data_IF_733312188678
#
_entry.id   IF_733312188678
#
_cell.length_a   1.000
_cell.length_b   1.000
_cell.length_c   1.000
_cell.angle_alpha   90.00
_cell.angle_beta   90.00
_cell.angle_gamma   90.00
#
_symmetry.space_group_name_H-M   'P 1'
#
loop_
_entity.id
_entity.type
_entity.pdbx_description
1 polymer ?
#
# COMPACT_ATOMS: atom_id res chain seq x y z
N UNK A 1 -9.17 7.87 31.65
CA UNK A 1 -9.11 6.31 31.02
C UNK A 1 -8.67 5.96 30.23
N UNK A 2 -8.51 4.59 29.53
CA UNK A 2 -7.23 3.59 28.65
C UNK A 2 -8.56 2.68 27.62
N UNK A 3 -7.95 3.50 26.02
CA UNK A 3 -8.52 2.92 25.08
C UNK A 3 -8.57 1.16 25.11
N UNK A 4 -9.70 0.62 25.28
CA UNK A 4 -9.73 -0.92 25.08
C UNK A 4 -9.57 -1.49 23.88
N UNK A 5 -9.93 -0.84 22.90
CA UNK A 5 -9.81 -1.34 21.09
C UNK A 5 -9.91 -0.65 20.38
N UNK A 6 -9.94 -0.61 19.42
CA UNK A 6 -9.47 0.38 17.86
C UNK A 6 -11.27 -0.62 17.19
N UNK A 7 -11.89 0.14 16.86
CA UNK A 7 -12.91 0.26 15.96
C UNK A 7 -12.60 0.27 14.42
N UNK A 8 -12.84 -0.62 13.62
CA UNK A 8 -12.18 -0.39 12.13
C UNK A 8 -13.35 -0.39 11.47
N UNK A 9 -13.86 0.53 10.45
CA UNK A 9 -14.93 0.87 9.69
C UNK A 9 -14.31 0.21 7.84
N UNK A 10 -14.97 -0.73 7.77
CA UNK A 10 -14.81 -1.12 5.87
C UNK A 10 -14.92 0.04 5.11
N UNK A 11 -14.35 0.61 3.65
CA UNK A 11 -14.51 1.37 2.54
C UNK A 11 -15.58 0.54 1.63
N UNK A 12 -14.84 0.29 0.57
CA UNK A 12 -15.42 -0.54 -0.78
C UNK A 12 -15.83 -1.81 -0.19
N UNK A 13 -15.72 -2.37 0.46
CA UNK A 13 -15.73 -3.92 1.04
C UNK A 13 -17.00 -3.38 1.22
N UNK A 14 -18.14 -2.60 2.02
CA UNK A 14 -19.40 -2.86 2.29
C UNK A 14 -20.46 -2.51 0.96
N UNK A 15 -20.03 -2.59 0.18
CA UNK A 15 -20.88 -2.69 -1.30
C UNK A 15 -20.13 -3.69 -1.87
N UNK A 16 -19.61 -4.68 -1.44
CA UNK A 16 -19.58 -6.06 -2.49
C UNK A 16 -20.39 -6.89 -1.55
N UNK A 17 -21.40 -7.47 -2.79
CA UNK A 17 -21.94 -8.56 -2.72
C UNK A 17 -22.55 -9.97 -2.03
N UNK A 18 -22.27 -10.92 -2.72
CA UNK A 18 -21.74 -12.13 -2.21
C UNK A 18 -20.68 -12.93 -2.01
N UNK A 19 -19.96 -11.94 -2.16
CA UNK A 19 -18.44 -12.30 -2.03
C UNK A 19 -17.59 -11.49 -0.89
N UNK A 20 -18.61 -10.10 0.16
CA UNK A 20 -18.06 -9.71 0.66
C UNK A 20 -17.07 -10.44 2.06
N UNK A 21 -17.72 -11.29 2.48
CA UNK A 21 -16.89 -11.96 3.54
C UNK A 21 -15.09 -12.39 3.22
N UNK A 22 -15.15 -12.89 2.01
CA UNK A 22 -14.05 -13.40 1.62
C UNK A 22 -12.93 -11.97 1.64
N UNK A 23 -13.27 -10.57 1.77
CA UNK A 23 -12.89 -9.46 1.65
C UNK A 23 -12.55 -9.47 2.71
N UNK A 24 -13.44 -9.47 3.56
CA UNK A 24 -13.54 -9.55 5.18
C UNK A 24 -12.57 -10.09 5.93
N UNK A 25 -12.09 -11.38 5.43
CA UNK A 25 -11.56 -12.46 6.27
C UNK A 25 -10.05 -12.05 5.75
N UNK A 26 -9.55 -12.09 4.16
CA UNK A 26 -8.61 -11.23 3.56
C UNK A 26 -8.04 -9.81 4.72
N UNK A 27 -9.06 -8.99 4.76
CA UNK A 27 -8.54 -8.01 5.55
C UNK A 27 -7.80 -8.29 6.64
N UNK A 28 -9.13 -8.67 7.45
CA UNK A 28 -9.33 -9.51 8.64
C UNK A 28 -7.20 -10.26 8.94
N UNK A 29 -7.31 -11.07 8.14
CA UNK A 29 -5.34 -11.26 8.32
C UNK A 29 -4.56 -10.39 7.94
N UNK A 30 -4.98 -9.89 6.89
CA UNK A 30 -3.70 -8.57 6.55
C UNK A 30 -3.46 -7.76 8.05
N UNK A 31 -4.29 -7.50 8.69
CA UNK A 31 -4.15 -6.79 9.97
C UNK A 31 -3.09 -7.47 11.24
N UNK A 32 -4.09 -9.09 11.07
CA UNK A 32 -3.51 -9.87 12.16
C UNK A 32 -2.10 -9.76 12.08
N UNK A 33 -1.69 -10.09 10.22
CA UNK A 33 0.02 -10.05 10.24
C UNK A 33 0.85 -8.92 10.78
N UNK A 34 -0.21 -7.71 9.95
CA UNK A 34 0.63 -6.28 10.67
C UNK A 34 0.79 -6.13 11.93
N UNK A 35 -0.28 -6.53 12.86
CA UNK A 35 -0.32 -6.39 14.01
C UNK A 35 0.51 -7.43 14.63
N UNK A 36 0.94 -8.37 14.59
CA UNK A 36 1.79 -9.90 14.69
C UNK A 36 3.10 -9.16 15.98
N UNK A 37 3.60 -8.29 15.51
CA UNK A 37 4.78 -7.37 16.38
C UNK A 37 4.04 -7.21 17.54
N UNK A 38 2.83 -7.13 18.62
CA UNK A 38 1.56 -6.87 19.19
C UNK A 38 1.08 -8.37 19.67
N UNK A 39 1.60 -9.25 20.90
CA UNK A 39 0.90 -10.47 20.42
C UNK A 39 0.02 -10.07 21.63
N UNK A 40 -0.39 -9.23 21.83
CA UNK A 40 -1.25 -9.48 23.28
C UNK A 40 -2.66 -8.78 22.29
N UNK A 41 -2.10 -8.05 21.07
CA UNK A 41 -3.90 -7.79 20.47
C UNK A 41 -4.06 -8.85 20.11
N UNK A 42 -5.63 -8.56 19.79
CA UNK A 42 -6.60 -9.86 19.08
C UNK A 42 -7.25 -8.82 17.95
N UNK A 43 -7.74 -9.68 16.70
CA UNK A 43 -8.38 -8.98 15.75
C UNK A 43 -9.27 -9.93 15.55
N UNK A 44 -10.52 -9.05 15.32
CA UNK A 44 -11.94 -9.85 15.18
C UNK A 44 -12.61 -8.77 13.94
N UNK A 45 -13.42 -9.77 13.28
CA UNK A 45 -14.26 -9.10 11.93
C UNK A 45 -15.51 -9.70 11.97
N UNK A 46 -16.37 -8.87 11.71
CA UNK A 46 -17.99 -9.42 11.54
C UNK A 46 -18.07 -8.31 10.18
N UNK A 47 -19.41 -8.30 9.56
CA UNK A 47 -19.82 -7.90 8.49
C UNK A 47 -19.85 -6.65 8.40
N UNK A 48 -19.94 -5.96 9.34
CA UNK A 48 -19.97 -4.43 9.72
C UNK A 48 -19.16 -3.78 9.88
N UNK A 49 -18.06 -4.19 10.58
CA UNK A 49 -16.73 -4.22 11.19
C UNK A 49 -15.61 -4.73 11.32
N UNK A 50 -14.04 -4.46 11.59
CA UNK A 50 -13.25 -5.22 12.46
C UNK A 50 -12.75 -4.55 14.23
N UNK A 51 -12.51 -5.32 15.08
CA UNK A 51 -11.73 -4.86 16.19
C UNK A 51 -10.28 -5.25 16.51
N UNK A 52 -9.78 -4.31 16.94
CA UNK A 52 -8.29 -5.22 17.41
C UNK A 52 -8.79 -4.11 19.08
N UNK A 53 -8.49 -5.45 19.72
CA UNK A 53 -9.00 -5.81 21.01
C UNK A 53 -7.30 -5.23 21.77
N UNK A 54 -6.82 -4.36 22.23
CA UNK A 54 -5.29 -3.58 22.74
C UNK A 54 -4.94 -4.54 23.82
N UNK A 55 -5.73 -4.70 24.43
CA UNK A 55 -5.31 -5.54 25.80
C UNK A 55 -4.28 -5.21 26.68
N UNK A 56 -4.02 -3.93 27.00
CA UNK A 56 -2.85 -2.77 27.05
C UNK A 56 -1.41 -2.94 26.21
N UNK A 57 -2.02 -2.80 25.04
CA UNK A 57 -1.06 -2.76 24.21
C UNK A 57 -0.86 -1.05 24.06
N UNK A 58 0.26 -0.24 23.69
CA UNK A 58 0.34 1.08 23.35
C UNK A 58 -0.73 1.50 22.23
N UNK A 59 -1.42 1.67 21.93
CA UNK A 59 -2.87 2.71 21.35
C UNK A 59 -1.60 3.23 20.19
N UNK A 60 -1.31 4.33 20.24
CA UNK A 60 -0.72 4.71 19.27
C UNK A 60 0.03 3.76 18.50
N UNK A 61 1.30 3.43 18.75
CA UNK A 61 2.01 2.44 18.09
C UNK A 61 0.99 1.42 17.03
N UNK A 62 -0.52 0.72 17.56
CA UNK A 62 -1.19 0.18 16.95
C UNK A 62 -2.02 1.20 15.96
N UNK A 63 -2.17 2.48 16.42
CA UNK A 63 -2.67 3.07 15.13
C UNK A 63 -2.32 3.47 13.79
N UNK A 64 -0.76 3.77 14.37
CA UNK A 64 0.24 4.12 13.12
C UNK A 64 0.45 2.72 12.02
N UNK A 65 0.10 1.55 12.79
CA UNK A 65 0.47 0.55 12.46
C UNK A 65 -0.67 0.10 11.47
N UNK A 66 -1.93 0.70 11.94
CA UNK A 66 -3.04 0.36 10.92
C UNK A 66 -3.18 1.26 10.00
N UNK A 67 -2.27 2.49 9.90
CA UNK A 67 -2.59 3.19 9.04
C UNK A 67 -2.37 3.01 7.26
N UNK A 68 -1.46 1.77 7.35
CA UNK A 68 -0.72 1.58 6.41
C UNK A 68 -1.72 0.11 5.47
N UNK A 69 -2.39 -0.29 6.14
CA UNK A 69 -3.30 -1.34 5.80
C UNK A 69 -4.31 -0.80 4.54
N UNK A 70 -4.22 -1.62 3.74
CA UNK A 70 -5.20 -1.03 2.51
C UNK A 70 -6.49 -2.04 2.68
N UNK A 71 -7.83 -1.31 2.78
CA UNK A 71 -8.73 -1.84 2.83
C UNK A 71 -9.67 -1.33 4.62
N UNK A 72 -8.82 -0.72 4.84
CA UNK A 72 -9.39 -0.12 6.13
C UNK A 72 -9.95 1.47 5.62
N UNK A 73 -10.81 2.21 5.72
CA UNK A 73 -12.09 3.16 5.51
C UNK A 73 -11.11 4.24 6.03
N UNK A 74 -11.67 3.93 7.69
CA UNK A 74 -11.45 5.02 8.81
C UNK A 74 -11.34 3.89 10.01
N UNK A 75 -10.72 4.26 11.34
CA UNK A 75 -10.69 3.84 12.41
C UNK A 75 -10.98 4.43 14.06
N UNK A 76 -11.21 4.69 14.60
CA UNK A 76 -11.18 5.06 15.89
C UNK A 76 -10.99 4.02 17.25
N UNK A 77 -10.26 4.80 18.30
CA UNK A 77 -9.93 4.15 19.28
C UNK A 77 -11.66 4.05 20.18
N UNK A 78 -11.38 2.95 20.93
CA UNK A 78 -12.66 3.07 21.97
C UNK A 78 -12.49 3.20 23.25
N UNK A 79 -13.37 3.74 24.06
CA UNK A 79 -13.36 2.90 25.65
C UNK A 79 -14.63 2.15 25.47
N UNK A 80 -14.61 1.41 26.03
CA UNK A 80 -15.62 -0.07 26.49
C UNK A 80 -15.58 0.07 28.37
N UNK A 81 -17.45 0.75 28.22
CA UNK A 81 -17.59 0.85 29.43
C UNK A 81 -19.48 0.22 29.90
N UNK A 82 -18.88 -0.39 30.71
CA UNK A 82 -20.89 -0.73 31.60
C UNK A 82 -22.03 -0.15 30.97
N UNK A 83 -22.62 -0.32 30.47
CA UNK A 83 -23.94 0.20 29.87
C UNK A 83 -24.99 0.50 31.08
N UNK A 84 -24.60 1.35 31.70
CA UNK A 84 -25.83 1.92 32.62
C UNK A 84 -25.15 3.66 32.53
N UNK A 85 -26.49 4.24 32.71
CA UNK A 85 -26.47 5.56 32.68
C UNK A 85 -25.61 6.52 33.63
N UNK A 86 -25.35 6.05 34.94
CA UNK A 86 -24.39 6.42 35.66
C UNK A 86 -22.71 6.10 35.09
N UNK A 87 -22.60 5.40 34.65
CA UNK A 87 -21.63 4.87 34.56
C UNK A 87 -21.05 5.51 33.12
N UNK A 88 -22.05 5.57 31.99
CA UNK A 88 -22.13 6.54 30.69
C UNK A 88 -21.44 8.38 31.36
N UNK A 89 -22.54 8.61 31.95
CA UNK A 89 -22.43 10.00 32.45
C UNK A 89 -20.78 10.35 33.24
N UNK A 90 -20.42 9.45 33.78
CA UNK A 90 -18.89 9.39 34.89
C UNK A 90 -17.85 9.46 33.56
N UNK A 91 -18.20 8.62 32.49
CA UNK A 91 -16.93 8.45 31.41
C UNK A 91 -16.78 9.35 31.00
N UNK A 92 -18.22 9.84 30.09
CA UNK A 92 -18.23 11.69 29.22
C UNK A 92 -17.66 12.35 29.99
N UNK A 93 -17.53 12.61 31.52
CA UNK A 93 -17.35 13.79 32.55
C UNK A 93 -15.94 13.45 32.46
N UNK A 94 -15.11 12.34 32.76
CA UNK A 94 -13.90 12.07 33.11
C UNK A 94 -13.37 12.31 30.79
N UNK A 95 -13.44 11.63 30.18
CA UNK A 95 -12.88 11.76 28.85
C UNK A 95 -13.18 13.29 28.12
N UNK A 96 -14.36 14.07 28.54
CA UNK A 96 -14.63 15.45 27.98
C UNK A 96 -12.95 16.25 29.08
N UNK A 97 -12.93 15.86 30.07
CA UNK A 97 -11.83 16.71 31.02
C UNK A 97 -10.26 16.74 30.72
N UNK A 98 -10.26 15.37 29.84
CA UNK A 98 -8.92 15.26 29.14
C UNK A 98 -8.80 15.70 28.13
N UNK A 99 -10.00 15.55 27.13
CA UNK A 99 -9.68 16.19 25.87
C UNK A 99 -10.54 17.98 25.40
N UNK A 100 -10.60 18.62 26.38
CA UNK A 100 -11.11 19.75 26.49
C UNK A 100 -10.22 20.88 26.79
N UNK A 101 -10.63 21.76 25.47
CA UNK A 101 -9.54 23.09 25.98
C UNK A 101 -10.32 24.05 25.81
N UNK A 102 -10.19 25.72 26.23
CA UNK A 102 -10.67 26.57 26.33
C UNK A 102 -11.21 26.75 25.27
N UNK A 103 -12.49 27.16 25.03
CA UNK A 103 -13.25 27.52 23.70
C UNK A 103 -13.34 26.97 22.35
N UNK A 104 -12.91 25.36 22.79
CA UNK A 104 -13.83 24.39 22.06
C UNK A 104 -15.21 24.01 22.29
N UNK A 105 -15.71 23.39 21.08
CA UNK A 105 -17.42 23.15 21.21
C UNK A 105 -17.36 21.53 21.20
N UNK A 106 -18.68 20.93 21.89
CA UNK A 106 -18.80 19.91 21.26
C UNK A 106 -20.06 19.59 21.21
N UNK A 107 -20.61 18.00 20.73
CA UNK A 107 -21.52 17.36 20.24
C UNK A 107 -21.79 16.31 21.12
N UNK A 108 -22.77 15.80 21.82
CA UNK A 108 -22.97 13.90 21.73
C UNK A 108 -23.85 13.70 20.28
N UNK A 109 -23.11 12.47 20.39
CA UNK A 109 -23.97 11.83 19.26
C UNK A 109 -23.96 10.09 19.72
N UNK A 110 -25.23 9.89 20.14
CA UNK A 110 -25.49 8.73 20.10
C UNK A 110 -26.47 7.84 19.34
N UNK A 111 -25.93 6.51 19.40
CA UNK A 111 -26.74 5.60 18.62
C UNK A 111 -26.93 4.18 19.48
N UNK A 112 -28.37 3.17 19.31
CA UNK A 112 -28.64 2.65 20.01
C UNK A 112 -29.19 1.56 19.41
N UNK A 113 -27.97 -0.18 19.07
CA UNK A 113 -28.56 -1.00 18.41
C UNK A 113 -28.95 -1.73 19.92
N UNK A 114 -28.79 -1.71 21.38
CA UNK A 114 -29.69 -2.63 21.91
C UNK A 114 -30.86 -1.99 22.10
N UNK A 115 -32.34 -2.12 22.07
CA UNK A 115 -33.75 -1.67 22.26
C UNK A 115 -34.26 -1.55 23.19
N UNK A 116 -33.47 -2.56 24.30
CA UNK A 116 -33.63 -3.11 25.83
C UNK A 116 -33.13 -2.36 26.70
N UNK A 117 -31.97 -1.09 26.20
CA UNK A 117 -31.65 -0.17 26.62
C UNK A 117 -32.61 0.89 27.80
N UNK A 118 -32.46 1.70 28.71
CA UNK A 118 -34.00 2.40 28.99
C UNK A 118 -33.97 3.76 28.88
N UNK A 119 -32.75 4.38 27.89
CA UNK A 119 -32.48 5.25 27.33
C UNK A 119 -32.99 5.40 25.93
N UNK A 120 -33.44 6.13 25.13
CA UNK A 120 -33.40 6.21 23.59
C UNK A 120 -32.25 7.38 23.27
N UNK A 121 -32.23 7.33 21.92
CA UNK A 121 -30.83 8.13 21.83
C UNK A 121 -30.51 9.78 21.79
N UNK A 122 -31.96 9.91 21.91
CA UNK A 122 -32.34 11.34 21.81
C UNK A 122 -32.21 12.09 23.53
N UNK A 123 -33.02 10.71 24.41
CA UNK A 123 -32.63 11.13 25.71
C UNK A 123 -31.01 10.95 26.55
N UNK A 124 -30.59 9.67 25.83
CA UNK A 124 -29.10 9.50 26.07
C UNK A 124 -27.68 10.96 25.30
N UNK A 125 -28.43 11.42 24.03
CA UNK A 125 -28.34 12.89 23.53
C UNK A 125 -27.65 13.93 25.26
N UNK A 126 -29.29 14.19 25.71
CA UNK A 126 -29.49 15.08 26.75
C UNK A 126 -29.46 15.16 28.09
N UNK A 127 -29.16 13.66 28.46
CA UNK A 127 -28.61 13.27 29.90
C UNK A 127 -27.30 13.39 29.45
N UNK A 128 -26.35 12.67 28.72
CA UNK A 128 -24.86 12.95 28.65
C UNK A 128 -23.95 14.22 28.00
N UNK A 129 -25.19 14.81 27.34
CA UNK A 129 -24.77 16.76 27.51
C UNK A 129 -24.62 17.26 28.52
N UNK A 130 -26.40 17.15 29.55
CA UNK A 130 -26.18 17.99 30.79
C UNK A 130 -24.55 17.18 31.63
N UNK A 131 -24.85 16.29 31.86
CA UNK A 131 -23.12 15.49 32.57
C UNK A 131 -22.13 16.56 31.89
N UNK A 132 -22.05 16.48 30.77
CA UNK A 132 -20.63 17.55 30.19
C UNK A 132 -21.00 18.72 31.04
N UNK A 133 -22.05 19.55 30.86
CA UNK A 133 -22.29 20.57 31.02
C UNK A 133 -21.71 20.94 32.63
N UNK A 134 -22.42 19.45 33.59
CA UNK A 134 -21.72 19.55 35.02
C UNK A 134 -20.66 19.73 35.20
N UNK A 135 -19.59 19.09 34.33
CA UNK A 135 -18.11 18.61 34.54
C UNK A 135 -16.94 19.61 34.33
N UNK A 136 -17.92 20.80 33.18
CA UNK A 136 -16.86 21.84 32.35
C UNK A 136 -17.99 23.23 32.28
N UNK A 137 -17.47 24.06 33.21
CA UNK A 137 -18.18 24.90 33.11
C UNK A 137 -17.67 26.23 31.80
N UNK A 138 -19.02 26.73 31.26
CA UNK A 138 -18.60 27.20 30.03
C UNK A 138 -18.66 26.77 28.83
N UNK A 139 -18.74 25.21 28.69
CA UNK A 139 -18.50 24.73 27.12
C UNK A 139 -19.85 24.91 26.74
N UNK A 140 -19.61 24.80 25.13
CA UNK A 140 -20.80 25.16 24.30
C UNK A 140 -20.94 23.79 23.40
N UNK A 141 -22.34 23.42 23.48
CA UNK A 141 -22.78 22.59 22.56
C UNK A 141 -22.95 23.21 21.15
N UNK A 142 -22.58 22.48 20.22
CA UNK A 142 -22.41 22.61 19.17
C UNK A 142 -22.68 21.75 18.19
N UNK A 143 -23.92 21.92 17.41
CA UNK A 143 -24.95 20.77 16.63
C UNK A 143 -23.90 20.04 15.23
N UNK A 144 -23.59 21.72 14.69
CA UNK A 144 -22.76 21.71 13.30
C UNK A 144 -21.23 21.41 13.71
N UNK A 145 -20.61 20.66 12.93
CA UNK A 145 -18.75 20.61 13.03
C UNK A 145 -18.34 21.05 14.38
N UNK A 146 -18.69 20.45 15.37
CA UNK A 146 -18.40 20.45 16.83
C UNK A 146 -16.78 20.51 16.76
N UNK A 147 -16.00 21.08 17.84
CA UNK A 147 -14.39 20.53 17.64
C UNK A 147 -14.32 19.17 18.18
N UNK A 148 -15.56 18.65 18.96
CA UNK A 148 -15.55 17.58 19.95
C UNK A 148 -16.62 16.81 19.61
N UNK A 149 -16.94 15.37 19.21
CA UNK A 149 -18.07 14.92 18.90
C UNK A 149 -17.86 13.64 19.53
N UNK A 150 -18.84 13.34 20.93
CA UNK A 150 -18.48 12.21 21.33
C UNK A 150 -19.48 11.08 20.89
N UNK A 151 -19.11 10.22 19.93
CA UNK A 151 -20.03 9.14 19.74
C UNK A 151 -20.03 8.15 20.50
N UNK A 152 -21.14 8.02 21.52
CA UNK A 152 -21.23 6.67 22.12
C UNK A 152 -22.51 5.73 21.52
N UNK A 153 -22.31 4.72 21.44
CA UNK A 153 -22.90 3.28 21.14
C UNK A 153 -23.06 2.59 21.95
N UNK A 154 -24.14 1.85 22.31
CA UNK A 154 -24.77 1.06 23.17
C UNK A 154 -24.90 0.12 22.62
N UNK A 155 -24.86 -1.25 22.88
CA UNK A 155 -24.73 -2.71 22.45
C UNK A 155 -25.18 -3.59 23.22
N UNK A 156 -25.64 -4.63 23.12
CA UNK A 156 -26.08 -5.83 24.06
C UNK A 156 -25.09 -5.77 24.68
N UNK A 157 -23.72 -6.25 24.56
CA UNK A 157 -22.54 -6.32 25.60
C UNK A 157 -22.06 -5.24 26.67
N UNK A 158 -21.72 -4.01 25.71
CA UNK A 158 -21.63 -2.92 26.95
C UNK A 158 -21.58 -1.76 25.77
N UNK A 159 -21.42 -0.21 26.20
CA UNK A 159 -21.22 1.06 25.78
C UNK A 159 -19.85 1.35 25.28
N UNK A 160 -19.84 2.03 24.17
CA UNK A 160 -18.48 2.58 23.48
C UNK A 160 -18.50 4.09 23.01
N UNK A 161 -17.81 4.49 23.70
CA UNK A 161 -16.72 5.93 23.46
C UNK A 161 -16.26 6.10 22.41
N UNK A 162 -16.13 7.12 21.79
CA UNK A 162 -15.51 7.24 21.06
C UNK A 162 -15.11 8.97 20.65
N UNK A 163 -14.28 9.97 20.35
CA UNK A 163 -14.21 11.10 19.58
C UNK A 163 -13.48 11.55 18.40
N UNK A 164 -12.49 10.58 18.62
CA UNK A 164 -11.55 10.58 17.19
C UNK A 164 -12.01 9.64 15.63
N UNK A 165 -11.67 9.78 14.83
CA UNK A 165 -11.99 9.48 13.74
C UNK A 165 -10.52 9.42 13.15
N UNK A 166 -9.47 8.20 12.89
CA UNK A 166 -8.53 8.31 11.99
C UNK A 166 -8.56 7.77 11.11
N UNK A 167 -8.37 8.61 9.66
CA UNK A 167 -8.50 8.24 8.16
C UNK A 167 -7.46 6.75 8.08
N UNK A 168 -8.31 5.70 7.31
CA UNK A 168 -7.00 4.46 7.14
C UNK A 168 -6.57 4.89 5.85
N UNK A 169 -5.89 4.04 5.08
CA UNK A 169 -5.23 3.81 3.63
C UNK A 169 -6.40 3.70 2.28
N UNK A 170 -7.49 3.37 2.65
CA UNK A 170 -8.89 3.02 1.70
C UNK A 170 -8.33 1.66 0.85
N UNK A 171 -8.92 1.76 -0.03
CA UNK A 171 -8.41 0.96 -1.28
C UNK A 171 -9.26 -0.71 -0.97
N UNK A 172 -8.56 -1.69 -1.06
CA UNK A 172 -9.05 -3.41 -1.04
C UNK A 172 -7.93 -3.23 -0.31
N UNK A 173 -8.39 -5.02 0.16
CA UNK A 173 -7.14 -5.75 1.11
C UNK A 173 -6.28 -6.52 -0.07
N UNK A 174 -4.94 -6.19 0.11
CA UNK A 174 -3.89 -7.00 -0.61
C UNK A 174 -4.26 -8.47 -0.62
N UNK A 175 -4.35 -9.07 -1.95
CA UNK A 175 -4.05 -10.14 -2.10
C UNK A 175 -5.70 -10.48 -2.49
N UNK A 176 -6.77 -9.29 -2.73
CA UNK A 176 -8.20 -9.91 -3.23
C UNK A 176 -8.11 -10.02 -4.92
N UNK A 177 -7.88 -9.26 -5.62
CA UNK A 177 -7.57 -8.71 -6.96
C UNK A 177 -6.51 -9.65 -7.68
N UNK A 178 -5.81 -10.81 -7.19
CA UNK A 178 -4.89 -11.49 -7.70
C UNK A 178 -3.23 -10.94 -7.33
N UNK A 179 -2.73 -11.79 -7.96
CA UNK A 179 -1.21 -11.67 -8.52
C UNK A 179 -0.93 -11.10 -9.55
N UNK A 180 0.33 -10.15 -9.64
CA UNK A 180 0.85 -9.02 -10.39
C UNK A 180 2.13 -9.12 -10.67
N UNK A 181 2.95 -8.89 -11.30
CA UNK A 181 4.37 -9.13 -11.52
C UNK A 181 4.61 -7.79 -11.97
N UNK A 182 5.57 -6.55 -11.19
CA UNK A 182 5.84 -5.33 -11.32
C UNK A 182 7.09 -5.13 -11.43
N UNK A 183 7.07 -4.55 -12.81
CA UNK A 183 8.66 -4.35 -13.00
C UNK A 183 9.67 -3.31 -12.56
N UNK A 184 10.04 -3.29 -11.41
CA UNK A 184 11.02 -2.92 -10.27
C UNK A 184 11.79 -2.22 -11.19
N UNK A 185 11.78 -0.74 -11.45
CA UNK A 185 13.30 0.23 -11.31
C UNK A 185 14.00 1.05 -10.19
N UNK A 186 15.04 1.17 -10.62
CA UNK A 186 15.41 2.03 -9.40
C UNK A 186 15.15 3.36 -9.44
N UNK A 187 14.00 3.70 -10.36
CA UNK A 187 13.67 4.83 -10.60
C UNK A 187 12.43 5.60 -9.48
N UNK A 188 11.53 6.49 -9.51
CA UNK A 188 10.64 6.92 -8.73
C UNK A 188 9.01 6.50 -9.28
N UNK A 189 8.74 6.53 -10.14
CA UNK A 189 7.84 5.66 -10.52
C UNK A 189 7.58 4.55 -10.26
N UNK A 190 7.89 3.19 -10.46
CA UNK A 190 7.97 2.29 -10.21
C UNK A 190 7.44 2.08 -8.89
N UNK A 191 7.88 2.05 -7.88
CA UNK A 191 7.50 2.05 -6.28
C UNK A 191 6.30 2.87 -6.08
N UNK A 192 5.66 3.98 -6.93
CA UNK A 192 4.49 4.09 -7.08
C UNK A 192 3.81 3.53 -7.46
N UNK A 193 3.99 2.87 -8.69
CA UNK A 193 2.93 2.15 -9.59
C UNK A 193 2.62 0.86 -8.64
N UNK A 194 3.71 0.13 -7.79
CA UNK A 194 3.39 -0.79 -6.61
C UNK A 194 2.42 -0.38 -6.06
N UNK A 195 3.05 0.59 -4.96
CA UNK A 195 2.00 1.10 -3.99
C UNK A 195 0.23 1.06 -4.56
N UNK A 196 0.18 1.72 -5.74
CA UNK A 196 -0.92 1.81 -6.34
C UNK A 196 -2.04 0.59 -6.78
N UNK A 197 -1.13 -0.10 -6.88
CA UNK A 197 -1.52 -1.35 -7.15
C UNK A 197 -1.76 -2.13 -5.98
N UNK A 198 -1.11 -2.38 -4.98
CA UNK A 198 -1.82 -2.85 -3.70
C UNK A 198 -2.57 -2.53 -3.23
N UNK A 199 -2.74 -1.12 -3.17
CA UNK A 199 -4.48 0.27 -2.87
C UNK A 199 -5.00 -0.62 -3.29
N UNK A 200 -5.22 -1.38 -4.73
CA UNK A 200 -6.47 -1.91 -5.63
C UNK A 200 -6.47 -3.62 -4.90
N UNK A 201 -5.77 -3.81 -4.20
CA UNK A 201 -5.44 -4.94 -3.59
C UNK A 201 -4.96 -6.02 -4.82
N UNK A 202 -4.00 -6.22 -5.45
CA UNK A 202 -3.31 -6.74 -6.03
C UNK A 202 -2.30 -7.31 -5.15
N UNK A 203 -1.90 -8.38 -5.07
CA UNK A 203 -0.82 -8.97 -4.63
C UNK A 203 0.51 -9.20 -5.77
N UNK A 204 1.94 -8.63 -5.42
CA UNK A 204 2.77 -8.47 -6.17
C UNK A 204 4.11 -9.14 -5.82
N UNK A 205 4.98 -9.43 -6.73
CA UNK A 205 6.16 -9.93 -6.90
C UNK A 205 6.61 -8.80 -7.83
N UNK A 206 8.01 -8.51 -7.20
CA UNK A 206 8.73 -7.78 -8.33
C UNK A 206 10.18 -8.04 -9.16
N UNK A 207 10.12 -7.94 -9.87
CA UNK A 207 10.55 -8.05 -11.16
C UNK A 207 12.05 -6.98 -11.65
N UNK A 208 12.92 -7.34 -11.08
CA UNK A 208 14.04 -6.30 -11.32
C UNK A 208 15.40 -6.62 -12.22
N UNK A 209 15.22 -6.21 -13.32
CA UNK A 209 16.75 -6.02 -14.62
C UNK A 209 18.12 -6.02 -13.93
N UNK A 210 19.14 -6.67 -13.78
CA UNK A 210 20.39 -6.59 -13.68
C UNK A 210 21.08 -7.05 -14.92
N UNK A 211 21.95 -5.84 -14.91
CA UNK A 211 23.22 -5.86 -15.78
C UNK A 211 24.89 -6.14 -16.04
N UNK A 212 25.15 -6.92 -14.63
CA UNK A 212 26.44 -6.63 -14.50
C UNK A 212 27.15 -7.16 -15.76
N UNK A 213 28.52 -6.21 -15.81
CA UNK A 213 29.22 -5.46 -14.82
C UNK A 213 28.75 -4.13 -15.21
N UNK A 214 27.87 -3.71 -16.02
CA UNK A 214 27.26 -2.54 -16.61
C UNK A 214 26.51 -1.92 -15.48
N UNK A 215 25.73 -2.31 -14.74
CA UNK A 215 25.14 -1.94 -13.58
C UNK A 215 25.32 -2.40 -12.18
N UNK A 216 25.41 -1.24 -11.61
CA UNK A 216 26.82 -1.73 -10.32
C UNK A 216 26.06 -2.56 -8.89
N UNK A 217 26.49 -3.37 -8.03
CA UNK A 217 25.95 -3.45 -6.86
C UNK A 217 25.02 -2.70 -6.29
N UNK A 218 25.56 -0.75 -6.17
CA UNK A 218 24.50 -0.53 -5.73
C UNK A 218 23.28 -0.51 -6.38
N UNK A 219 23.31 -0.24 -7.16
CA UNK A 219 21.88 -0.41 -8.49
C UNK A 219 20.68 -1.37 -8.17
N UNK A 220 21.01 -2.49 -8.21
CA UNK A 220 20.90 -3.69 -7.33
C UNK A 220 19.83 -3.61 -5.95
N UNK A 221 21.07 -2.88 -4.95
CA UNK A 221 20.51 -2.84 -3.08
C UNK A 221 19.43 -1.64 -3.82
N UNK A 222 19.81 -0.76 -3.86
CA UNK A 222 18.63 0.40 -4.33
C UNK A 222 17.38 -0.24 -4.51
N UNK A 223 17.21 -0.89 -5.66
CA UNK A 223 16.02 -1.71 -5.84
C UNK A 223 15.45 -2.68 -5.16
N UNK A 224 15.97 -3.17 -4.23
CA UNK A 224 16.03 -4.17 -2.94
C UNK A 224 15.52 -3.05 -1.74
N UNK A 225 15.83 -2.47 -1.91
CA UNK A 225 15.65 -1.13 -0.57
C UNK A 225 14.52 -0.20 -1.02
N UNK A 226 14.20 -0.15 -2.01
CA UNK A 226 12.73 -0.12 -2.57
C UNK A 226 11.79 -0.60 -2.15
N UNK A 227 11.92 -1.75 -2.72
CA UNK A 227 11.01 -3.20 -2.61
C UNK A 227 10.87 -3.82 -0.87
N UNK A 228 11.77 -3.06 -0.15
CA UNK A 228 11.57 -3.25 1.29
C UNK A 228 10.90 -2.20 1.93
N UNK A 229 10.60 -1.07 1.43
CA UNK A 229 9.88 0.21 1.35
C UNK A 229 8.89 -0.42 1.49
N UNK A 230 8.04 -1.02 -0.06
CA UNK A 230 6.73 -1.43 -0.31
C UNK A 230 6.10 -2.57 0.77
N UNK A 231 7.10 -3.14 1.48
CA UNK A 231 6.51 -4.35 2.40
C UNK A 231 5.77 -3.97 3.23
N UNK A 232 6.01 -2.35 3.94
CA UNK A 232 4.74 -1.75 4.57
C UNK A 232 3.49 -2.39 4.30
N UNK A 233 3.31 -2.07 2.92
CA UNK A 233 1.80 -2.09 2.60
C UNK A 233 1.37 -3.27 1.96
N UNK A 234 2.37 -4.09 1.53
CA UNK A 234 1.81 -5.45 0.88
C UNK A 234 2.41 -6.98 1.52
N UNK A 235 3.09 -7.00 2.67
CA UNK A 235 3.92 -7.74 3.58
C UNK A 235 5.41 -8.51 2.92
N UNK A 236 5.53 -9.65 3.15
CA UNK A 236 6.56 -10.20 2.34
C UNK A 236 6.42 -10.26 0.45
N UNK A 237 7.39 -9.85 -0.04
CA UNK A 237 7.66 -9.83 -1.59
C UNK A 237 8.70 -10.20 -2.24
N UNK A 238 8.58 -10.97 -3.05
CA UNK A 238 9.61 -12.03 -3.48
C UNK A 238 9.78 -10.97 -4.97
N UNK A 239 11.12 -10.92 -4.82
CA UNK A 239 12.29 -9.99 -5.19
C UNK A 239 12.83 -10.87 -6.76
N UNK A 240 12.42 -10.68 -7.44
CA UNK A 240 13.27 -11.29 -8.63
C UNK A 240 14.11 -10.63 -9.43
N UNK A 241 15.24 -11.05 -9.29
CA UNK A 241 16.65 -10.54 -10.45
C UNK A 241 16.44 -11.11 -11.27
N UNK A 242 16.33 -10.50 -12.70
CA UNK A 242 16.76 -11.34 -14.29
C UNK A 242 18.00 -10.82 -14.61
N UNK A 243 18.69 -11.82 -14.87
CA UNK A 243 20.34 -11.47 -15.74
C UNK A 243 20.03 -10.65 -16.97
N UNK A 244 20.24 -9.61 -17.22
CA UNK A 244 20.13 -9.27 -18.80
C UNK A 244 20.71 -8.81 -19.38
N UNK A 245 22.24 -8.67 -19.18
CA UNK A 245 23.60 -8.36 -19.58
C UNK A 245 23.45 -8.93 -21.35
N UNK A 246 23.12 -10.49 -21.39
CA UNK A 246 23.09 -11.17 -22.63
C UNK A 246 22.75 -10.79 -23.46
N UNK A 247 21.09 -9.88 -23.00
CA UNK A 247 19.78 -9.90 -24.18
C UNK A 247 20.54 -8.17 -24.71
N UNK A 248 20.70 -7.18 -24.00
CA UNK A 248 21.40 -5.96 -23.98
C UNK A 248 23.01 -6.31 -24.91
N UNK A 249 23.51 -6.89 -24.81
CA UNK A 249 24.83 -6.55 -25.72
C UNK A 249 24.49 -7.62 -27.13
N UNK A 250 23.67 -8.12 -26.84
CA UNK A 250 22.69 -8.75 -28.45
C UNK A 250 21.83 -7.93 -29.15
N UNK A 251 20.97 -7.06 -28.70
CA UNK A 251 20.23 -5.93 -28.92
C UNK A 251 21.44 -4.95 -29.61
N UNK A 252 22.32 -4.55 -28.92
CA UNK A 252 23.27 -3.67 -29.66
C UNK A 252 23.65 -3.92 -30.53
N UNK A 253 24.41 -5.14 -30.69
CA UNK A 253 25.27 -5.91 -31.91
C UNK A 253 24.64 -6.20 -33.20
N UNK A 254 22.70 -6.73 -32.73
CA UNK A 254 22.43 -6.30 -34.29
C UNK A 254 21.34 -5.54 -34.62
N UNK A 255 20.94 -5.03 -34.06
CA UNK A 255 19.41 -3.69 -33.71
C UNK A 255 20.52 -2.32 -33.80
N UNK A 256 19.75 -1.65 -34.57
CA UNK A 256 19.57 0.18 -35.15
C UNK A 256 19.59 0.63 -33.50
N UNK A 257 20.82 2.06 -33.07
CA UNK A 257 21.28 2.58 -32.08
C UNK A 257 19.35 3.10 -31.70
N UNK A 258 18.17 3.83 -32.67
CA UNK A 258 17.58 4.11 -32.60
C UNK A 258 16.53 3.53 -31.99
N UNK A 259 16.67 1.83 -32.50
CA UNK A 259 15.62 0.83 -32.02
C UNK A 259 15.83 0.26 -30.46
N UNK A 260 17.16 0.52 -29.65
CA UNK A 260 17.37 0.17 -28.80
C UNK A 260 16.62 -0.10 -27.37
N UNK A 261 16.20 1.16 -27.04
CA UNK A 261 15.21 1.67 -25.94
C UNK A 261 13.97 0.38 -26.26
N UNK A 262 13.90 0.92 -27.87
CA UNK A 262 11.79 -0.34 -27.90
C UNK A 262 12.50 -1.46 -27.59
N UNK A 263 13.40 -2.64 -28.19
CA UNK A 263 13.70 -3.84 -28.37
C UNK A 263 14.19 -4.30 -27.24
N UNK A 264 15.09 -3.42 -25.98
CA UNK A 264 15.18 -3.89 -24.49
C UNK A 264 13.96 -3.99 -23.76
N UNK A 265 12.73 -2.72 -24.07
CA UNK A 265 11.39 -2.97 -23.05
C UNK A 265 10.87 -3.84 -23.86
N UNK A 266 10.79 -4.31 -25.15
CA UNK A 266 9.89 -5.73 -25.52
C UNK A 266 10.42 -7.10 -24.89
N UNK A 267 11.98 -7.15 -24.74
CA UNK A 267 12.55 -8.51 -24.15
C UNK A 267 11.87 -8.42 -22.99
N UNK A 268 12.35 -6.98 -21.80
CA UNK A 268 11.84 -6.94 -20.73
C UNK A 268 10.47 -7.75 -20.62
N UNK A 269 9.90 -7.11 -20.91
CA UNK A 269 8.03 -7.35 -21.22
C UNK A 269 7.71 -8.87 -21.68
N UNK A 270 8.63 -9.74 -22.72
CA UNK A 270 9.07 -11.10 -22.58
C UNK A 270 8.87 -11.95 -21.61
N UNK A 271 10.07 -11.09 -20.83
CA UNK A 271 10.85 -12.21 -19.49
C UNK A 271 9.65 -11.63 -18.81
N UNK A 272 9.21 -10.53 -18.50
CA UNK A 272 8.23 -10.70 -17.22
C UNK A 272 6.89 -11.58 -17.29
N UNK A 273 6.65 -11.46 -18.70
CA UNK A 273 5.01 -12.43 -18.96
C UNK A 273 5.46 -13.34 -18.93
N UNK A 274 6.77 -14.44 -19.00
CA UNK A 274 7.15 -15.81 -19.32
C UNK A 274 7.66 -15.72 -17.62
N UNK A 275 8.10 -15.21 -16.24
CA UNK A 275 7.65 -15.22 -15.25
C UNK A 275 6.43 -15.16 -14.54
N UNK A 276 5.63 -14.19 -15.07
CA UNK A 276 4.00 -14.47 -14.67
C UNK A 276 3.41 -15.60 -14.53
N UNK A 277 3.71 -16.33 -15.90
CA UNK A 277 3.30 -17.84 -16.32
C UNK A 277 3.52 -18.73 -14.99
N UNK A 278 5.04 -18.98 -14.92
CA UNK A 278 5.64 -19.99 -14.03
C UNK A 278 5.07 -19.54 -12.93
N UNK A 279 4.99 -17.92 -12.14
CA UNK A 279 4.23 -17.58 -11.25
C UNK A 279 3.29 -17.36 -10.80
N UNK A 280 1.99 -17.90 -11.35
CA UNK A 280 0.92 -17.61 -11.62
C UNK A 280 0.22 -16.56 -11.78
N UNK A 281 0.81 -15.41 -12.28
CA UNK A 281 0.70 -13.97 -12.07
C UNK A 281 -0.82 -14.12 -13.09
N UNK A 282 -1.54 -12.90 -13.02
CA UNK A 282 -2.59 -12.41 -14.10
C UNK A 282 -2.45 -10.88 -14.75
N UNK A 283 -1.37 -10.59 -14.33
CA UNK A 283 -1.27 -8.80 -14.96
C UNK A 283 0.56 -8.58 -14.76
N UNK A 284 1.15 -7.33 -16.10
CA UNK A 284 2.34 -7.21 -15.41
C UNK A 284 1.86 -5.54 -15.09
N UNK A 285 3.03 -5.28 -14.10
CA UNK A 285 2.40 -3.63 -13.82
C UNK A 285 3.73 -3.14 -13.90
N UNK A 286 3.42 -1.47 -14.34
CA UNK A 286 4.92 -0.99 -14.72
C UNK A 286 4.56 0.79 -14.36
N UNK A 287 5.37 0.98 -14.10
CA UNK A 287 5.69 2.68 -13.70
C UNK A 287 5.65 3.48 -14.87
N UNK A 288 5.19 3.06 -16.05
CA UNK A 288 5.40 4.16 -17.22
C UNK A 288 4.24 5.50 -16.90
N UNK A 289 4.57 6.48 -16.90
CA UNK A 289 4.17 8.02 -17.44
C UNK A 289 3.73 8.29 -18.45
N UNK A 290 2.40 8.67 -19.39
CA UNK A 290 2.84 8.91 -20.46
C UNK A 290 3.63 10.48 -20.88
N UNK A 291 3.99 10.66 -21.96
CA UNK A 291 5.68 11.42 -22.24
C UNK A 291 6.44 12.27 -21.14
N UNK A 292 6.64 10.92 -20.22
CA UNK A 292 7.57 11.68 -19.65
C UNK A 292 8.89 11.64 -19.99
N UNK A 293 9.78 10.05 -21.09
CA UNK A 293 10.79 9.65 -21.43
C UNK A 293 10.34 9.45 -23.31
N UNK A 294 11.06 9.19 -23.85
CA UNK A 294 11.35 9.19 -25.30
C UNK A 294 10.42 7.40 -25.45
N UNK A 295 11.15 6.39 -24.67
CA UNK A 295 10.11 5.71 -24.83
C UNK A 295 8.32 5.19 -24.09
N UNK A 296 8.25 6.26 -23.46
CA UNK A 296 6.79 6.65 -23.18
C UNK A 296 5.62 7.56 -23.73
N UNK A 297 5.74 7.15 -25.42
CA UNK A 297 4.85 7.85 -26.24
C UNK A 297 3.58 6.86 -26.33
N UNK A 298 2.64 7.44 -26.84
CA UNK A 298 1.69 6.14 -27.53
C UNK A 298 2.24 4.80 -28.26
N UNK A 299 3.02 5.08 -28.78
CA UNK A 299 3.27 4.61 -30.55
C UNK A 299 4.65 3.53 -29.36
N UNK A 300 5.43 4.28 -28.59
CA UNK A 300 6.41 3.32 -28.24
C UNK A 300 5.88 2.39 -27.29
N UNK A 301 4.62 2.88 -26.15
CA UNK A 301 3.96 1.58 -25.47
C UNK A 301 2.89 0.66 -26.48
N UNK A 302 3.17 1.19 -27.92
CA UNK A 302 2.35 0.02 -28.62
C UNK A 302 3.17 -0.82 -28.99
N UNK A 303 4.23 0.03 -29.53
CA UNK A 303 5.54 -1.33 -30.06
C UNK A 303 5.73 -2.42 -28.87
N UNK A 304 6.01 -1.34 -27.93
CA UNK A 304 6.41 -2.59 -26.67
C UNK A 304 5.83 -3.74 -26.52
N UNK A 305 4.05 -3.59 -26.11
CA UNK A 305 2.78 -4.27 -25.51
C UNK A 305 2.69 -5.30 -26.74
N UNK A 306 2.99 -5.08 -28.04
CA UNK A 306 2.63 -5.77 -29.32
C UNK A 306 3.35 -7.58 -28.92
N UNK A 307 4.49 -7.52 -28.07
CA UNK A 307 4.98 -8.68 -27.54
C UNK A 307 3.92 -9.85 -26.57
N UNK A 308 2.91 -9.28 -26.08
CA UNK A 308 2.01 -10.11 -25.28
C UNK A 308 0.61 -9.56 -25.34
N UNK A 309 -0.42 -10.25 -24.96
CA UNK A 309 -1.08 -9.97 -24.79
C UNK A 309 -2.12 -10.19 -23.21
N UNK A 310 -1.43 -10.04 -22.57
CA UNK A 310 -1.52 -10.08 -20.90
C UNK A 310 -1.48 -8.46 -20.44
N UNK A 311 -2.61 -8.41 -19.46
CA UNK A 311 -2.77 -6.96 -19.21
C UNK A 311 -1.51 -6.26 -18.64
N UNK A 312 -1.78 -5.01 -18.84
CA UNK A 312 -0.63 -4.23 -18.47
C UNK A 312 -1.00 -3.30 -17.71
N UNK A 313 -0.65 -3.26 -16.36
CA UNK A 313 -1.27 -2.18 -15.27
C UNK A 313 -0.34 -1.14 -15.56
N UNK A 314 -0.85 0.03 -15.91
CA UNK A 314 0.02 1.88 -15.49
C UNK A 314 -0.73 2.74 -14.67
N UNK A 315 -0.23 2.45 -13.60
CA UNK A 315 -1.21 3.07 -12.07
C UNK A 315 -0.98 4.51 -12.51
N UNK A 316 0.37 4.96 -12.82
CA UNK A 316 0.84 6.20 -13.10
C UNK A 316 0.66 7.35 -14.25
N UNK A 317 0.30 6.18 -15.63
CA UNK A 317 0.19 6.05 -16.85
C UNK A 317 -0.28 8.16 -17.18
N UNK A 318 -1.31 8.54 -16.25
CA UNK A 318 -2.05 9.67 -16.58
C UNK A 318 -1.23 10.70 -15.16
N UNK A 319 -0.48 10.73 -14.50
CA UNK A 319 0.10 11.87 -13.51
C UNK A 319 1.07 12.10 -13.96
N UNK A 320 1.05 13.33 -13.90
CA UNK A 320 2.14 14.37 -13.79
C UNK A 320 3.84 14.17 -12.80
N UNK A 321 4.78 14.85 -13.17
CA UNK A 321 5.45 14.28 -12.24
C UNK A 321 5.58 14.26 -10.77
N UNK A 322 5.26 16.18 -10.58
CA UNK A 322 4.63 16.25 -9.06
C UNK A 322 3.88 15.27 -8.60
N UNK A 323 3.08 15.10 -8.80
CA UNK A 323 2.22 13.56 -8.08
C UNK A 323 2.67 12.85 -7.74
N UNK A 324 3.73 12.08 -8.86
CA UNK A 324 4.25 10.84 -8.62
C UNK A 324 5.33 11.16 -7.45
N UNK A 325 5.69 12.15 -7.36
CA UNK A 325 6.63 12.87 -6.29
C UNK A 325 5.90 12.42 -4.83
N UNK A 326 4.93 13.37 -4.88
CA UNK A 326 4.59 13.41 -3.68
C UNK A 326 3.81 11.89 -2.85
N UNK A 327 3.60 11.36 -3.81
CA UNK A 327 3.57 10.09 -3.25
C UNK A 327 4.53 8.94 -2.95
N UNK A 328 5.48 9.45 -3.63
CA UNK A 328 6.99 8.85 -3.50
C UNK A 328 7.68 9.16 -2.12
N UNK A 329 7.88 10.45 -1.54
CA UNK A 329 7.23 11.30 -0.12
C UNK A 329 7.03 10.24 0.52
N UNK A 330 5.72 10.12 0.48
CA UNK A 330 4.50 9.56 0.84
C UNK A 330 4.97 8.32 1.80
N UNK A 331 5.46 7.43 0.59
CA UNK A 331 5.75 5.92 0.72
C UNK A 331 7.43 5.67 1.23
N UNK A 332 7.92 6.94 1.75
CA UNK A 332 9.10 6.66 1.91
C UNK A 332 10.49 6.52 0.84
N UNK A 333 10.30 6.52 -0.39
CA UNK A 333 10.57 5.86 -1.85
C UNK A 333 11.28 6.84 -2.37
N UNK A 334 11.34 8.08 -2.19
CA UNK A 334 11.55 9.50 -3.07
C UNK A 334 13.66 9.24 -2.76
N UNK A 335 13.60 9.25 -1.31
CA UNK A 335 15.57 9.39 -1.06
C UNK A 335 15.68 8.29 -1.44
N UNK A 336 15.53 7.07 -1.61
CA UNK A 336 16.28 6.17 -2.34
C UNK A 336 16.44 5.88 -3.99
N UNK A 337 15.08 6.62 -4.18
CA UNK A 337 15.01 6.63 -5.55
C UNK A 337 16.33 7.44 -6.57
N UNK A 338 16.39 8.79 -5.84
CA UNK A 338 17.10 9.57 -6.51
C UNK A 338 18.74 9.60 -6.29
N UNK A 339 19.10 7.72 -5.26
CA UNK A 339 20.85 8.26 -5.48
C UNK A 339 21.05 7.93 -6.63
N UNK A 340 23.00 7.68 -7.01
CA UNK A 340 23.22 8.28 -8.39
C UNK A 340 23.30 6.73 -9.14
N UNK A 341 22.54 5.96 -8.67
CA UNK A 341 23.00 4.39 -9.41
C UNK A 341 21.99 4.34 -10.25
N UNK A 342 22.50 3.97 -11.57
CA UNK A 342 22.08 3.38 -13.14
C UNK A 342 21.35 2.70 -12.78
N UNK A 343 20.11 2.48 -13.77
CA UNK A 343 19.24 1.26 -14.00
C UNK A 343 19.74 0.87 -15.39
N UNK A 344 19.47 -0.64 -15.53
CA UNK A 344 20.02 -1.10 -16.80
C UNK A 344 19.04 -0.06 -18.06
N UNK A 345 18.54 0.42 -18.01
CA UNK A 345 17.51 0.98 -19.02
C UNK A 345 18.22 2.33 -19.67
N UNK A 346 18.93 2.74 -18.87
CA UNK A 346 19.54 4.03 -19.30
C UNK A 346 21.35 3.75 -19.63
N UNK A 347 22.02 2.44 -19.23
CA UNK A 347 23.57 2.02 -19.89
C UNK A 347 23.89 2.09 -20.84
N UNK A 348 22.49 1.63 -21.82
CA UNK A 348 22.18 1.75 -23.47
C UNK A 348 21.46 2.37 -24.25
N UNK A 349 21.07 3.40 -23.46
CA UNK A 349 19.96 4.63 -23.59
C UNK A 349 20.90 5.21 -25.37
N UNK A 350 20.24 5.04 -26.23
CA UNK A 350 21.07 6.44 -27.33
C UNK A 350 20.99 7.41 -26.66
N UNK A 351 21.81 8.04 -28.03
CA UNK A 351 21.59 9.81 -27.95
C UNK A 351 20.37 10.38 -28.53
N UNK A 352 19.68 9.30 -29.74
CA UNK A 352 18.32 9.78 -30.59
C UNK A 352 17.24 8.70 -30.48
N UNK A 353 16.58 8.46 -29.08
CA UNK A 353 15.47 7.04 -29.51
C UNK A 353 14.44 7.76 -29.99
N UNK A 354 14.00 6.62 -30.87
CA UNK A 354 12.62 6.82 -31.70
C UNK A 354 11.61 6.37 -30.98
N UNK A 355 10.77 7.82 -30.91
CA UNK A 355 9.57 8.04 -29.94
C UNK A 355 8.26 7.41 -31.02
N UNK A 356 8.40 6.65 -32.29
CA UNK A 356 7.28 6.59 -32.98
C UNK A 356 7.83 5.36 -33.74
N UNK A 357 8.43 4.32 -32.66
CA UNK A 357 8.94 2.93 -33.47
C UNK A 357 7.74 2.23 -34.11
N UNK A 358 7.80 1.95 -35.28
CA UNK A 358 6.95 0.93 -35.68
C UNK A 358 7.43 -0.69 -35.57
N UNK A 359 6.01 -1.39 -35.06
CA UNK A 359 5.71 -3.05 -34.53
C UNK A 359 6.33 -3.69 -35.79
N UNK A 360 6.52 -3.08 -36.96
CA UNK A 360 7.06 -4.13 -38.52
C UNK A 360 8.37 -3.87 -38.04
N UNK A 361 9.13 -2.86 -38.04
CA UNK A 361 10.94 -3.15 -37.81
C UNK A 361 11.03 -3.42 -36.74
N UNK A 362 10.59 -3.64 -35.48
CA UNK A 362 11.03 -3.99 -34.19
C UNK A 362 11.05 -5.46 -34.61
N UNK A 363 10.11 -5.98 -34.92
CA UNK A 363 9.84 -7.34 -35.81
C UNK A 363 11.07 -8.01 -36.38
N UNK A 364 11.19 -7.05 -37.26
CA UNK A 364 12.48 -7.43 -38.10
C UNK A 364 14.24 -7.02 -37.25
N UNK A 365 13.87 -6.41 -36.75
CA UNK A 365 15.10 -6.07 -35.73
C UNK A 365 15.54 -7.62 -35.04
N UNK A 366 14.02 -7.77 -34.47
CA UNK A 366 13.94 -9.32 -33.41
C UNK A 366 14.51 -10.35 -34.35
N UNK A 367 13.89 -10.58 -35.34
CA UNK A 367 14.40 -11.95 -36.74
C UNK A 367 15.65 -12.01 -36.95
N UNK A 368 17.03 -10.72 -36.36
CA UNK A 368 18.04 -11.38 -36.69
C UNK A 368 18.57 -11.79 -35.07
N UNK A 369 18.20 -12.33 -34.01
CA UNK A 369 18.13 -12.94 -32.78
C UNK A 369 17.54 -13.24 -32.66
N UNK A 370 18.29 -14.64 -31.53
CA UNK A 370 17.00 -16.06 -31.18
C UNK A 370 16.30 -15.41 -29.85
N UNK A 371 15.78 -14.78 -30.68
CA UNK A 371 14.40 -14.34 -29.25
C UNK A 371 13.97 -15.33 -27.93
N UNK A 372 13.78 -16.21 -28.12
CA UNK A 372 13.05 -17.12 -27.71
C UNK A 372 14.31 -18.04 -26.51
N UNK A 373 15.12 -18.17 -27.00
CA UNK A 373 16.39 -18.73 -26.57
C UNK A 373 17.23 -17.97 -26.03
N UNK A 374 17.22 -16.32 -26.12
CA UNK A 374 17.02 -15.39 -24.95
C UNK A 374 16.43 -15.54 -23.86
N UNK A 375 14.72 -15.56 -23.73
CA UNK A 375 13.89 -15.02 -22.86
C UNK A 375 14.72 -16.52 -22.04
N UNK A 376 14.47 -17.69 -22.72
CA UNK A 376 14.78 -19.03 -21.77
C UNK A 376 15.27 -19.06 -20.83
N UNK A 377 16.74 -18.46 -21.69
CA UNK A 377 17.53 -18.69 -20.40
C UNK A 377 17.92 -17.75 -19.50
N UNK A 378 17.62 -16.09 -19.98
CA UNK A 378 17.03 -15.64 -18.80
C UNK A 378 15.94 -16.19 -17.64
N UNK A 379 14.85 -16.73 -17.81
CA UNK A 379 14.20 -16.82 -16.96
C UNK A 379 14.99 -18.07 -16.31
N UNK A 380 15.23 -19.08 -17.19
CA UNK A 380 16.19 -20.42 -16.15
C UNK A 380 17.16 -19.28 -15.06
N UNK A 381 18.02 -18.78 -15.11
CA UNK A 381 18.58 -18.05 -14.77
C UNK A 381 18.18 -17.40 -13.01
N UNK A 382 16.95 -16.38 -13.06
CA UNK A 382 16.74 -15.81 -12.35
C UNK A 382 16.43 -16.03 -11.16
N UNK A 383 17.71 -15.40 -10.06
CA UNK A 383 17.22 -15.42 -8.79
C UNK A 383 16.04 -14.94 -7.97
N UNK A 384 15.36 -15.53 -6.86
CA UNK A 384 14.40 -14.78 -6.21
C UNK A 384 14.90 -14.64 -4.70
N UNK A 385 14.50 -13.87 -4.19
CA UNK A 385 14.96 -13.45 -2.35
C UNK A 385 13.81 -12.70 -1.97
N UNK A 386 13.42 -13.10 -0.74
CA UNK A 386 11.91 -12.85 -0.35
C UNK A 386 12.46 -11.61 0.53
N UNK A 387 11.62 -10.15 0.19
CA UNK A 387 12.48 -9.32 0.69
C UNK A 387 11.28 -9.23 2.14
N UNK A 388 11.41 -8.79 3.55
CA UNK A 388 10.70 -8.70 4.60
C UNK A 388 10.70 -6.93 5.14
N UNK A 389 9.70 -6.50 5.83
CA UNK A 389 10.02 -5.36 6.57
C UNK A 389 10.66 -5.85 7.63
N UNK A 390 11.25 -6.79 8.42
CA UNK A 390 12.36 -6.37 9.15
C UNK A 390 13.69 -6.88 9.08
N UNK A 391 14.20 -6.80 7.75
CA UNK A 391 15.36 -6.71 7.86
C UNK A 391 16.77 -5.46 8.19
N UNK A 392 15.76 -4.29 8.38
CA UNK A 392 16.41 -3.18 8.76
C UNK A 392 17.13 -3.01 9.96
N UNK A 393 16.21 -3.73 10.74
CA UNK A 393 16.84 -4.19 12.49
C UNK A 393 18.18 -5.16 12.23
N UNK A 394 18.21 -6.12 11.40
CA UNK A 394 19.21 -7.18 11.66
C UNK A 394 20.62 -6.19 10.66
N UNK A 395 20.43 -5.63 9.66
CA UNK A 395 21.64 -5.25 9.32
C UNK A 395 22.31 -3.71 10.25
N UNK A 396 21.54 -3.16 10.96
CA UNK A 396 22.08 -2.20 11.99
C UNK A 396 22.87 -3.13 13.51
N UNK A 397 22.11 -3.83 13.53
CA UNK A 397 22.46 -4.96 14.93
C UNK A 397 23.76 -5.73 14.19
N UNK A 398 23.53 -6.23 13.28
CA UNK A 398 25.21 -7.20 12.49
C UNK A 398 26.19 -5.91 12.18
N UNK A 399 26.45 -4.68 12.10
CA UNK A 399 26.89 -3.43 12.10
C UNK A 399 27.71 -2.90 13.15
N UNK A 400 26.88 -3.08 14.52
CA UNK A 400 26.86 -2.81 15.99
C UNK A 400 27.68 -3.89 16.06
N UNK A 401 27.67 -5.22 15.93
CA UNK A 401 28.34 -6.40 16.26
C UNK A 401 29.57 -6.41 15.81
N UNK A 402 29.73 -5.64 14.55
CA UNK A 402 30.92 -5.97 14.04
C UNK A 402 32.06 -4.43 14.47
N UNK A 403 31.52 -3.64 15.29
CA UNK A 403 32.38 -2.33 15.48
C UNK A 403 32.26 -2.78 17.16
N UNK A 404 31.89 -3.68 17.43
CA UNK A 404 32.37 -4.17 18.98
C UNK A 404 33.28 -4.90 18.74
#
# INVERSE_FOLDING_TARGET
>A
MQYSEIMIRYGELSTKGKNRMRFINKLRNNISDVLSIYPQVKVTADRDRAHAYLNGADYTAVAESLKQVFGIQNFSPVYKVEKSVEVLKSAVQEIMQDIYKEGMTFKISSKRSDHSFELDSRELNQTLGGAVFEAIPNVQAQMKSPDINLQVEIREEAAYISYETIRGAGGLPVGTSGKGMLMLSGGIDSPVAGYLAFKRGVDIEAVHFASPPYTSPGALKKAQDLTRKLTKFGGNIQFIEVPFTEIQEEIKAKAPEAYLMTLTRRFMMRITDRIREVRNGLVIINGESLGQVASQTLESMQAINAVTNTPIIRPVVTMDKLEIIDIAQEIDTFDISIQPFEDCCTIFAPDRPKTNPKIKNAEQYEARMDVEGLVERAVAEIMITEITPQAEKDEVDDLIDSLL
#
